data_IF_226751223763
#
_entry.id   IF_226751223763
#
_cell.length_a   1.000
_cell.length_b   1.000
_cell.length_c   1.000
_cell.angle_alpha   90.00
_cell.angle_beta   90.00
_cell.angle_gamma   90.00
#
_symmetry.space_group_name_H-M   'P 1'
#
loop_
_entity.id
_entity.type
_entity.pdbx_description
1 polymer ?
#
# COMPACT_ATOMS: atom_id res chain seq x y z
N UNK A 1 13.79 16.40 -5.14
CA UNK A 1 13.04 15.75 -4.78
C UNK A 1 13.23 14.69 -6.06
N UNK A 2 12.90 12.93 -6.03
CA UNK A 2 13.56 11.93 -6.92
C UNK A 2 12.55 12.06 -8.02
N UNK A 3 11.41 12.10 -7.98
CA UNK A 3 10.63 11.61 -8.66
C UNK A 3 9.59 13.78 -9.44
N UNK A 4 10.27 14.38 -8.73
CA UNK A 4 9.45 15.97 -8.63
C UNK A 4 8.31 16.19 -8.56
N UNK A 5 7.37 14.82 -7.96
CA UNK A 5 6.16 14.63 -7.57
C UNK A 5 5.73 15.08 -6.02
N UNK A 6 4.38 15.12 -5.75
CA UNK A 6 4.20 15.11 -4.23
C UNK A 6 3.20 14.33 -3.89
N UNK A 7 2.38 13.51 -4.66
CA UNK A 7 1.13 12.64 -3.64
C UNK A 7 1.59 11.36 -3.54
N UNK A 8 0.86 11.24 -2.31
CA UNK A 8 1.32 9.83 -2.19
C UNK A 8 -0.25 9.13 -1.88
N UNK A 9 -0.11 7.57 -2.85
CA UNK A 9 -1.11 6.31 -2.66
C UNK A 9 -0.94 5.29 -1.14
N UNK A 10 -1.64 5.21 -0.77
CA UNK A 10 -1.61 4.76 0.66
C UNK A 10 -2.92 3.02 1.08
N UNK A 11 -3.36 2.61 1.16
CA UNK A 11 -4.21 1.74 1.21
C UNK A 11 -5.35 2.51 2.55
N UNK A 12 -6.71 2.06 2.61
CA UNK A 12 -7.48 2.65 3.66
C UNK A 12 -7.45 1.15 4.26
N UNK A 13 -7.76 1.16 5.54
CA UNK A 13 -7.47 -0.17 6.51
C UNK A 13 -5.88 -0.50 6.29
N UNK A 14 -4.86 0.68 6.99
CA UNK A 14 -3.54 0.91 6.68
C UNK A 14 -3.05 1.55 7.99
N UNK A 15 -2.34 1.29 8.54
CA UNK A 15 -1.43 2.46 9.71
C UNK A 15 0.03 2.56 9.32
N UNK A 16 0.24 3.51 9.30
CA UNK A 16 1.81 4.44 8.88
C UNK A 16 2.34 5.79 9.57
N UNK A 17 1.81 5.44 10.96
CA UNK A 17 2.28 6.60 12.25
C UNK A 17 1.02 7.15 12.87
N UNK A 18 1.36 8.03 13.67
CA UNK A 18 0.71 9.45 14.27
C UNK A 18 0.94 10.27 13.92
N UNK A 19 2.29 11.08 13.48
CA UNK A 19 2.45 12.12 13.45
C UNK A 19 2.97 12.94 11.91
N UNK A 20 2.66 14.44 11.63
CA UNK A 20 3.08 14.95 10.46
C UNK A 20 2.52 14.36 9.19
N UNK A 21 2.92 13.82 8.33
CA UNK A 21 2.41 13.15 6.97
C UNK A 21 1.99 11.63 6.84
N UNK A 22 2.99 11.24 8.23
CA UNK A 22 2.24 9.53 8.13
C UNK A 22 1.12 9.33 8.73
N UNK A 23 0.48 10.16 9.38
CA UNK A 23 -0.98 10.24 10.32
C UNK A 23 -1.89 10.53 8.66
N UNK A 24 -1.84 11.38 7.85
CA UNK A 24 -2.61 11.33 6.54
C UNK A 24 -2.34 10.20 5.39
N UNK A 25 -1.06 9.34 5.57
CA UNK A 25 -1.37 8.48 4.80
C UNK A 25 -2.13 7.36 5.44
N UNK A 26 -1.98 6.95 6.71
CA UNK A 26 -3.27 6.10 7.28
C UNK A 26 -4.22 6.08 7.35
N UNK A 27 -4.87 5.07 6.68
CA UNK A 27 -6.24 4.93 6.39
C UNK A 27 -7.19 4.70 7.20
N UNK A 28 -7.32 5.17 8.27
CA UNK A 28 -8.34 4.80 9.50
C UNK A 28 -9.64 6.25 9.60
N UNK A 29 -10.34 6.38 9.59
CA UNK A 29 -11.26 7.00 9.46
C UNK A 29 -11.22 8.16 10.96
N UNK A 30 -10.84 7.34 11.97
CA UNK A 30 -10.47 7.74 13.42
C UNK A 30 -9.33 8.85 13.57
N UNK A 31 -8.31 8.49 12.81
CA UNK A 31 -7.29 9.35 12.16
C UNK A 31 -7.76 10.64 11.37
N UNK A 32 -8.72 11.28 10.68
CA UNK A 32 -9.38 12.72 9.94
C UNK A 32 -9.04 13.53 10.80
N UNK A 33 -9.21 14.11 12.63
CA UNK A 33 -9.26 15.01 13.12
C UNK A 33 -7.68 15.25 13.19
N UNK A 34 -6.73 14.60 12.44
CA UNK A 34 -5.63 14.85 12.65
C UNK A 34 -4.28 14.87 11.05
N UNK A 35 -5.11 14.92 9.88
CA UNK A 35 -4.75 15.16 8.71
C UNK A 35 -4.88 16.07 8.34
N UNK A 36 -3.42 16.91 8.66
CA UNK A 36 -3.12 18.44 8.32
C UNK A 36 -1.95 18.39 7.37
N UNK A 37 -1.21 17.40 6.64
CA UNK A 37 -1.09 17.09 5.02
C UNK A 37 -2.01 16.76 4.00
N UNK A 38 -1.42 17.61 3.20
CA UNK A 38 -1.48 17.24 1.86
C UNK A 38 -1.34 16.06 0.72
N UNK A 39 -2.09 15.74 -0.36
CA UNK A 39 -1.36 15.07 -1.35
C UNK A 39 -1.35 13.31 -1.27
N UNK A 40 -2.33 13.18 -0.04
CA UNK A 40 -2.72 11.50 0.42
C UNK A 40 -4.12 11.44 -0.24
N UNK A 41 -3.81 10.14 -1.21
CA UNK A 41 -5.15 9.45 -1.15
C UNK A 41 -4.98 8.31 -1.31
N UNK A 42 -6.03 7.83 -0.77
CA UNK A 42 -6.56 6.38 -0.52
C UNK A 42 -6.86 5.45 -1.82
N UNK A 43 -6.98 4.19 -1.59
CA UNK A 43 -7.65 3.27 -1.99
C UNK A 43 -7.89 1.83 -1.27
N UNK A 44 -8.76 1.13 -1.48
CA UNK A 44 -9.15 -0.36 -1.47
C UNK A 44 -7.78 -1.33 -1.63
N UNK A 45 -7.51 -2.01 -0.20
CA UNK A 45 -6.65 -3.14 -0.65
C UNK A 45 -7.73 -4.27 -0.59
N UNK A 46 -6.94 -5.68 -1.34
CA UNK A 46 -7.77 -6.38 -1.14
C UNK A 46 -7.62 -7.30 -0.11
N UNK A 47 -9.32 -7.87 0.32
CA UNK A 47 -9.73 -8.75 1.42
C UNK A 47 -10.63 -9.43 1.06
N UNK A 48 -10.07 -10.70 0.73
CA UNK A 48 -11.56 -11.58 0.12
C UNK A 48 -12.85 -11.71 0.73
N UNK A 49 -12.39 -11.88 2.42
CA UNK A 49 -13.81 -12.07 2.95
C UNK A 49 -14.11 -11.02 3.28
N UNK A 50 -14.25 -9.66 3.07
CA UNK A 50 -14.74 -8.69 2.81
C UNK A 50 -14.99 -7.67 1.27
N UNK A 51 -14.61 -8.56 0.34
CA UNK A 51 -14.10 -7.93 -1.44
C UNK A 51 -15.01 -6.71 -1.64
N UNK A 52 -14.42 -5.81 -1.44
CA UNK A 52 -14.22 -4.08 -2.53
C UNK A 52 -14.88 -4.55 -3.68
N UNK A 53 -14.75 -5.84 -4.05
CA UNK A 53 -14.25 -5.97 -5.67
C UNK A 53 -15.53 -6.92 -6.16
N UNK A 54 -16.30 -7.41 -5.26
CA UNK A 54 -17.57 -8.36 -5.38
C UNK A 54 -16.82 -9.53 -6.18
N UNK A 55 -15.54 -10.17 -5.03
CA UNK A 55 -14.28 -11.36 -6.16
C UNK A 55 -14.90 -12.41 -5.14
N UNK A 56 -14.75 -13.94 -5.79
CA UNK A 56 -15.35 -14.93 -4.98
C UNK A 56 -13.78 -15.71 -4.88
N UNK A 57 -12.63 -15.82 -5.31
CA UNK A 57 -11.34 -16.00 -5.48
C UNK A 57 -10.39 -14.94 -4.97
N UNK A 58 -9.66 -15.59 -4.57
CA UNK A 58 -8.03 -14.61 -4.31
C UNK A 58 -7.59 -14.26 -5.42
N UNK A 59 -7.60 -14.94 -6.66
CA UNK A 59 -7.23 -14.63 -7.98
C UNK A 59 -8.11 -13.63 -8.37
N UNK A 60 -9.21 -13.76 -8.46
CA UNK A 60 -10.38 -12.34 -8.58
C UNK A 60 -10.19 -11.11 -7.82
N UNK A 61 -9.89 -11.60 -6.35
CA UNK A 61 -9.84 -10.29 -5.56
C UNK A 61 -8.20 -9.55 -6.01
N UNK A 62 -7.35 -10.50 -6.45
CA UNK A 62 -5.94 -9.92 -6.69
C UNK A 62 -5.96 -8.95 -7.74
N UNK A 63 -6.34 -9.82 -8.97
CA UNK A 63 -6.84 -9.01 -10.10
C UNK A 63 -7.60 -7.33 -10.40
N UNK A 64 -8.63 -7.73 -9.32
CA UNK A 64 -9.46 -6.60 -9.49
C UNK A 64 -9.13 -5.60 -8.43
N UNK A 65 -8.16 -6.04 -7.62
CA UNK A 65 -7.52 -4.70 -6.54
C UNK A 65 -6.67 -4.23 -7.14
N UNK A 66 -5.65 -5.21 -8.16
CA UNK A 66 -4.57 -4.43 -9.19
C UNK A 66 -5.68 -3.41 -10.39
N UNK A 67 -6.59 -3.91 -10.60
CA UNK A 67 -7.24 -3.21 -11.58
C UNK A 67 -7.67 -1.78 -11.61
N UNK A 68 -8.12 -1.76 -9.62
CA UNK A 68 -8.47 -0.54 -9.35
C UNK A 68 -7.57 0.22 -9.07
N UNK A 69 -6.33 -0.61 -8.17
CA UNK A 69 -5.12 0.46 -8.16
C UNK A 69 -4.64 1.59 -9.41
N UNK A 70 -4.38 0.78 -10.59
CA UNK A 70 -4.71 1.30 -11.86
C UNK A 70 -5.40 2.05 -11.83
N UNK A 71 -6.62 1.99 -11.75
CA UNK A 71 -7.44 2.64 -12.07
C UNK A 71 -7.68 4.42 -11.25
N UNK A 72 -6.84 4.07 -9.96
CA UNK A 72 -6.81 5.55 -8.97
C UNK A 72 -5.66 5.77 -9.38
N UNK A 73 -4.64 5.75 -9.90
CA UNK A 73 -3.57 6.15 -10.37
C UNK A 73 -3.62 6.96 -11.59
N UNK A 74 -4.41 6.35 -12.75
CA UNK A 74 -5.06 7.24 -14.15
C UNK A 74 -6.04 8.44 -13.81
N UNK A 75 -7.01 8.30 -12.37
CA UNK A 75 -8.17 9.34 -11.93
C UNK A 75 -6.68 10.54 -11.32
N UNK A 76 -5.64 10.06 -10.45
CA UNK A 76 -5.39 11.21 -10.14
C UNK A 76 -4.26 11.89 -11.12
N UNK A 77 -3.69 11.35 -11.80
CA UNK A 77 -2.78 12.08 -13.16
C UNK A 77 -1.61 11.17 -12.58
N UNK A 78 -1.01 10.06 -13.38
CA UNK A 78 0.17 9.43 -12.69
C UNK A 78 1.67 10.49 -12.80
N UNK A 79 1.34 11.62 -13.02
CA UNK A 79 2.59 12.40 -13.18
C UNK A 79 2.36 13.05 -11.68
N UNK A 80 1.40 13.57 -11.14
CA UNK A 80 1.72 13.74 -9.80
C UNK A 80 1.58 12.92 -8.98
N UNK A 81 1.93 11.62 -8.81
CA UNK A 81 2.16 10.35 -7.68
C UNK A 81 3.75 10.43 -7.83
N UNK A 82 4.04 10.56 -6.48
CA UNK A 82 5.61 10.49 -6.02
C UNK A 82 5.40 8.95 -5.88
N UNK A 83 4.51 8.48 -5.10
CA UNK A 83 5.06 7.28 -4.03
C UNK A 83 3.53 5.85 -3.85
N UNK A 84 3.57 4.95 -4.16
CA UNK A 84 2.81 4.23 -3.38
C UNK A 84 3.36 3.96 -1.89
N UNK A 85 2.73 3.86 -0.79
CA UNK A 85 3.02 3.24 0.55
C UNK A 85 1.99 2.27 0.92
N UNK A 86 2.16 1.04 1.24
CA UNK A 86 1.73 -0.02 1.61
C UNK A 86 2.17 -1.02 3.07
N UNK A 87 1.78 -1.22 3.85
CA UNK A 87 2.54 -2.55 4.73
C UNK A 87 2.18 -3.98 3.41
N UNK A 88 3.73 -4.64 3.74
CA UNK A 88 3.24 -5.92 3.17
C UNK A 88 2.34 -6.89 3.95
N UNK A 89 2.01 -6.29 4.70
CA UNK A 89 0.71 -7.20 5.44
C UNK A 89 -0.10 -6.11 6.63
N UNK A 90 -0.68 -5.93 6.28
CA UNK A 90 -1.44 -4.40 7.55
C UNK A 90 -1.97 -5.09 8.78
N UNK A 91 -1.10 -5.10 9.88
CA UNK A 91 -1.03 -5.43 10.94
C UNK A 91 -2.39 -5.01 11.52
N UNK A 92 -2.17 -3.81 12.32
CA UNK A 92 -3.42 -2.67 13.10
C UNK A 92 -4.88 -2.96 12.45
N UNK A 93 -4.69 -2.63 11.20
CA UNK A 93 -6.25 -3.32 10.40
C UNK A 93 -6.66 -4.66 11.24
N UNK A 94 -6.09 -5.59 11.33
CA UNK A 94 -6.74 -7.35 11.29
C UNK A 94 -5.87 -7.72 10.48
N UNK A 95 -5.02 -7.97 10.24
CA UNK A 95 -3.91 -8.76 9.93
C UNK A 95 -4.58 -8.67 8.75
N UNK A 96 -4.09 -8.67 7.61
CA UNK A 96 -4.50 -8.63 5.88
C UNK A 96 -3.90 -9.56 4.86
N UNK A 97 -3.32 -10.45 4.84
CA UNK A 97 -2.73 -11.19 3.95
C UNK A 97 -3.12 -10.86 2.37
N UNK A 98 -2.48 -10.29 2.04
CA UNK A 98 -2.68 -10.13 0.77
C UNK A 98 -2.77 -11.67 -0.20
N UNK A 99 -3.38 -11.40 -1.37
CA UNK A 99 -3.62 -12.91 -2.15
C UNK A 99 -2.25 -13.13 -3.04
N UNK A 100 -2.02 -13.90 -3.42
CA UNK A 100 -0.85 -13.79 -3.81
C UNK A 100 -0.76 -13.17 -5.64
N UNK A 101 0.57 -12.68 -5.98
CA UNK A 101 0.97 -12.34 -7.01
C UNK A 101 0.18 -10.76 -7.01
N UNK A 102 -0.36 -10.04 -5.55
CA UNK A 102 -0.72 -8.70 -5.81
C UNK A 102 0.78 -7.59 -5.53
N UNK A 103 1.37 -8.34 -4.78
CA UNK A 103 2.78 -7.26 -4.53
C UNK A 103 3.46 -6.74 -5.48
N UNK A 104 3.50 -8.76 -6.63
CA UNK A 104 4.27 -8.63 -7.66
C UNK A 104 3.74 -7.84 -8.76
N UNK A 105 2.05 -7.66 -8.40
CA UNK A 105 1.54 -6.28 -9.22
C UNK A 105 1.61 -4.90 -9.00
N UNK A 106 1.79 -4.94 -7.75
CA UNK A 106 1.87 -3.58 -7.49
C UNK A 106 3.54 -3.07 -7.70
N UNK A 107 4.15 -3.66 -7.75
CA UNK A 107 5.43 -3.39 -8.21
C UNK A 107 5.46 -2.99 -9.51
N UNK A 108 5.04 -3.90 -10.21
CA UNK A 108 4.76 -3.89 -12.03
C UNK A 108 4.18 -2.59 -12.10
N UNK A 109 2.79 -2.02 -11.23
CA UNK A 109 2.53 -0.69 -11.60
C UNK A 109 3.34 0.76 -11.39
N UNK A 110 3.80 0.27 -9.77
CA UNK A 110 4.89 0.90 -9.70
C UNK A 110 5.42 1.41 -10.52
N UNK A 111 6.24 0.65 -11.62
CA UNK A 111 7.75 0.55 -12.75
C UNK A 111 7.04 1.00 -13.71
N UNK A 112 5.66 0.31 -13.89
CA UNK A 112 4.72 1.18 -15.49
C UNK A 112 4.92 3.15 -15.50
N UNK A 113 4.32 3.20 -14.31
CA UNK A 113 4.14 4.72 -13.78
C UNK A 113 5.00 5.39 -13.74
N UNK A 114 6.54 5.06 -13.09
CA UNK A 114 7.80 5.49 -12.16
C UNK A 114 7.36 5.85 -11.25
N UNK A 115 6.59 5.34 -10.36
CA UNK A 115 6.23 5.59 -8.63
C UNK A 115 7.03 5.04 -8.14
N UNK A 116 7.30 5.53 -7.11
CA UNK A 116 8.51 5.03 -6.08
C UNK A 116 7.33 4.38 -5.19
N UNK A 117 7.80 2.81 -5.24
CA UNK A 117 7.27 1.75 -4.06
C UNK A 117 8.09 1.92 -2.98
N UNK A 118 7.59 2.57 -1.77
CA UNK A 118 7.41 2.08 -0.23
C UNK A 118 6.99 1.33 0.36
N UNK A 119 7.83 0.17 1.15
CA UNK A 119 7.43 -0.96 1.88
C UNK A 119 7.35 -1.06 3.32
N UNK A 120 6.10 -0.96 3.63
CA UNK A 120 6.16 -0.79 5.51
C UNK A 120 6.21 -1.77 6.03
N UNK A 121 7.60 -2.19 6.65
CA UNK A 121 7.79 -3.53 7.27
C UNK A 121 8.10 -3.21 8.72
N UNK A 122 7.41 -2.44 9.40
CA UNK A 122 7.26 -1.68 10.74
C UNK A 122 6.94 -3.03 11.81
N UNK A 123 5.71 -3.74 11.34
CA UNK A 123 5.68 -5.05 11.60
C UNK A 123 5.89 -6.45 11.36
N UNK A 124 5.63 -6.31 10.04
CA UNK A 124 5.80 -7.46 9.36
C UNK A 124 7.76 -7.85 9.02
N UNK A 125 8.25 -7.01 9.28
CA UNK A 125 9.94 -7.47 9.23
C UNK A 125 10.22 -7.94 10.38
N UNK A 126 11.71 -8.09 10.74
CA UNK A 126 12.60 -9.14 11.64
C UNK A 126 11.71 -10.25 11.78
N UNK A 127 11.59 -11.45 11.12
CA UNK A 127 11.11 -12.53 11.37
C UNK A 127 9.39 -12.91 11.28
N UNK A 128 8.87 -12.06 11.78
CA UNK A 128 7.42 -11.86 12.13
C UNK A 128 6.59 -12.46 11.21
N UNK A 129 7.18 -12.78 9.86
CA UNK A 129 6.46 -13.66 9.21
C UNK A 129 7.30 -14.96 8.44
N UNK A 130 8.45 -15.11 9.14
CA UNK A 130 9.43 -16.53 8.54
C UNK A 130 10.14 -15.55 7.85
N UNK A 131 10.50 -14.49 7.49
CA UNK A 131 11.56 -14.26 6.26
C UNK A 131 11.96 -12.70 7.10
N UNK A 132 13.20 -12.01 6.74
CA UNK A 132 13.45 -11.26 7.28
C UNK A 132 12.36 -10.21 7.00
N UNK A 133 12.42 -9.58 5.91
CA UNK A 133 10.97 -8.43 5.48
C UNK A 133 9.91 -9.70 4.73
N UNK A 134 8.74 -9.70 4.56
CA UNK A 134 7.38 -9.50 4.40
C UNK A 134 7.83 -9.99 2.74
N UNK A 135 8.00 -8.98 2.65
CA UNK A 135 7.88 -8.67 0.89
C UNK A 135 8.87 -9.62 -0.06
N UNK A 136 9.83 -10.32 0.89
CA UNK A 136 10.73 -11.30 0.00
C UNK A 136 10.06 -12.62 0.04
N UNK A 137 8.75 -12.97 0.35
CA UNK A 137 8.35 -13.99 0.52
C UNK A 137 7.41 -14.10 -0.81
N UNK A 138 7.39 -12.64 -1.88
CA UNK A 138 6.54 -12.63 -2.95
C UNK A 138 8.21 -12.18 -4.23
N UNK A 139 8.99 -12.18 -3.49
CA UNK A 139 9.81 -12.18 -4.82
C UNK A 139 9.97 -10.19 -5.23
N UNK A 140 9.43 -9.45 -4.62
CA UNK A 140 9.70 -8.15 -4.96
C UNK A 140 10.53 -7.69 -4.35
N UNK A 141 10.79 -6.16 -4.60
CA UNK A 141 12.31 -5.25 -3.92
C UNK A 141 11.31 -3.90 -4.15
N UNK A 142 11.05 -3.51 -2.83
CA UNK A 142 10.94 -1.90 -2.92
C UNK A 142 11.71 -0.81 -3.26
N UNK A 143 11.73 0.27 -3.82
CA UNK A 143 12.77 1.50 -3.91
C UNK A 143 13.05 2.04 -2.51
N UNK A 144 12.08 1.73 -1.18
CA UNK A 144 12.91 1.80 0.18
C UNK A 144 11.86 0.93 0.81
N UNK A 145 12.20 0.45 2.13
CA UNK A 145 11.91 0.49 3.39
C UNK A 145 11.56 0.96 4.56
N UNK A 146 10.55 1.22 5.21
CA UNK A 146 10.53 1.66 6.23
C UNK A 146 10.54 -0.15 7.53
N UNK A 147 11.09 0.19 8.77
CA UNK A 147 11.02 -0.97 9.58
C UNK A 147 11.25 -0.22 11.06
N UNK A 148 10.70 -1.24 12.03
CA UNK A 148 11.43 -0.06 13.38
C UNK A 148 10.58 -1.22 14.33
N UNK A 149 9.94 -1.37 15.73
CA UNK A 149 10.29 -2.20 16.50
C UNK A 149 10.65 -3.02 17.63
#
# INVERSE_FOLDING_TARGET
LYTGRDKVLSAYRSYHGNTGSAIAATGDWRRVPNEFSRGHVHFFNPYLYRSEFNAATEEEECQRALAHLRRIIECEGPTAIAAILLESIPGTAGILVPPAGYMQGVRALADEFGIVLILDEVMAGFGRTGSWFAFEQDGVVPDLVTFAK
#
